data_IF_882614109355
#
_entry.id   IF_882614109355
#
_cell.length_a   1.000
_cell.length_b   1.000
_cell.length_c   1.000
_cell.angle_alpha   90.00
_cell.angle_beta   90.00
_cell.angle_gamma   90.00
#
_symmetry.space_group_name_H-M   'P 1'
#
loop_
_entity.id
_entity.type
_entity.pdbx_description
1 polymer ?
#
# COMPACT_ATOMS: atom_id res chain seq x y z
N UNK A 1 -12.29 9.31 -6.86
CA UNK A 1 -12.10 9.51 -8.43
C UNK A 1 -10.81 9.08 -8.54
N UNK A 2 -10.35 8.25 -9.18
CA UNK A 2 -8.84 8.01 -9.41
C UNK A 2 -8.40 8.73 -10.75
N UNK A 3 -7.08 9.57 -10.66
CA UNK A 3 -6.77 10.18 -12.06
C UNK A 3 -5.10 9.22 -11.89
N UNK A 4 -4.98 8.37 -13.46
CA UNK A 4 -3.99 8.23 -13.60
C UNK A 4 -3.24 9.70 -15.04
N UNK A 5 -2.47 9.90 -14.02
CA UNK A 5 -1.79 11.16 -15.07
C UNK A 5 -0.20 10.61 -15.39
N UNK A 6 -0.13 9.90 -17.04
CA UNK A 6 1.22 8.95 -17.30
C UNK A 6 2.39 9.96 -17.45
N UNK A 7 2.07 11.29 -18.37
CA UNK A 7 3.11 12.05 -18.45
C UNK A 7 3.77 12.72 -17.29
N UNK A 8 3.07 12.86 -16.14
CA UNK A 8 3.40 13.35 -14.75
C UNK A 8 3.88 12.15 -13.96
N UNK A 9 3.88 10.85 -14.33
CA UNK A 9 4.22 9.57 -13.76
C UNK A 9 3.26 9.79 -12.59
N UNK A 10 2.20 10.24 -12.21
CA UNK A 10 1.74 10.25 -10.96
C UNK A 10 0.31 9.86 -11.02
N UNK A 11 -0.03 9.07 -9.77
CA UNK A 11 -2.03 8.70 -9.39
C UNK A 11 -2.29 9.43 -8.09
N UNK A 12 -3.20 9.94 -8.35
CA UNK A 12 -3.96 10.64 -7.19
C UNK A 12 -5.50 10.00 -7.07
N UNK A 13 -5.49 9.86 -5.92
CA UNK A 13 -6.75 9.31 -5.51
C UNK A 13 -7.68 10.75 -4.72
N UNK A 14 -8.89 11.34 -4.85
CA UNK A 14 -10.05 11.93 -4.70
C UNK A 14 -11.17 11.56 -3.87
N UNK A 15 -10.90 11.44 -2.25
CA UNK A 15 -12.26 11.14 -1.88
C UNK A 15 -13.34 11.78 -2.24
N UNK A 16 -14.50 11.24 -2.14
CA UNK A 16 -16.22 12.30 -2.19
C UNK A 16 -15.85 13.10 -1.58
N UNK A 17 -16.49 14.16 -2.15
CA UNK A 17 -16.43 15.77 -1.16
C UNK A 17 -14.68 16.52 -0.81
N UNK A 18 -14.07 15.46 -0.95
CA UNK A 18 -12.75 16.26 -0.90
C UNK A 18 -12.04 17.60 -2.25
N UNK A 19 -11.41 18.48 -1.20
CA UNK A 19 -10.87 19.53 -2.15
C UNK A 19 -9.72 19.66 -2.41
N UNK A 20 -9.26 18.27 -2.29
CA UNK A 20 -7.60 18.15 -2.57
C UNK A 20 -7.63 16.50 -2.89
N UNK A 21 -6.64 16.24 -3.88
CA UNK A 21 -6.35 14.71 -4.41
C UNK A 21 -5.34 14.09 -3.43
N UNK A 22 -5.26 12.81 -2.70
CA UNK A 22 -4.15 12.33 -2.15
C UNK A 22 -3.08 12.21 -3.17
N UNK A 23 -1.73 12.74 -3.14
CA UNK A 23 -1.24 11.11 -3.69
C UNK A 23 -0.61 9.84 -3.39
N UNK A 24 -0.89 8.96 -4.39
CA UNK A 24 -1.08 7.71 -3.87
C UNK A 24 0.63 7.26 -4.36
N UNK A 25 0.92 7.67 -5.71
CA UNK A 25 2.29 7.06 -5.76
C UNK A 25 2.99 8.06 -6.96
N UNK A 26 4.03 8.21 -6.97
CA UNK A 26 4.55 8.93 -8.15
C UNK A 26 4.63 10.26 -8.19
N UNK A 27 3.76 11.44 -6.89
CA UNK A 27 4.17 12.88 -7.04
C UNK A 27 5.83 13.65 -6.43
N UNK A 28 6.82 12.97 -6.83
CA UNK A 28 8.26 13.23 -6.41
C UNK A 28 8.55 14.00 -7.78
N UNK A 29 7.63 14.49 -9.04
CA UNK A 29 8.11 14.41 -10.17
C UNK A 29 9.17 13.72 -10.70
N UNK A 30 9.87 12.46 -10.13
CA UNK A 30 11.23 12.05 -9.88
C UNK A 30 10.73 10.68 -10.87
N UNK A 31 10.79 10.07 -12.18
CA UNK A 31 11.27 9.00 -12.31
C UNK A 31 12.17 7.91 -11.81
N UNK A 32 11.68 6.47 -11.09
CA UNK A 32 12.54 5.64 -10.35
C UNK A 32 12.30 4.74 -9.79
N UNK A 33 12.75 3.76 -8.90
CA UNK A 33 12.54 2.55 -8.87
C UNK A 33 12.28 2.21 -7.27
N UNK A 34 12.54 3.28 -6.64
CA UNK A 34 11.92 3.47 -4.94
C UNK A 34 10.46 3.18 -4.95
N UNK A 35 10.12 3.20 -3.70
CA UNK A 35 8.68 2.76 -3.48
C UNK A 35 8.05 4.42 -3.58
N UNK A 36 6.86 4.70 -3.98
CA UNK A 36 6.02 5.68 -4.46
C UNK A 36 6.68 6.37 -6.12
N UNK A 37 7.64 5.88 -6.42
CA UNK A 37 7.82 6.16 -8.12
C UNK A 37 7.62 5.52 -9.08
N UNK A 38 7.29 5.42 -10.29
CA UNK A 38 6.67 5.15 -11.08
C UNK A 38 7.52 5.21 -12.44
N UNK A 39 8.15 4.36 -13.66
CA UNK A 39 8.22 4.92 -14.84
C UNK A 39 7.01 4.93 -15.71
N UNK A 40 7.49 5.97 -16.80
CA UNK A 40 6.41 6.38 -17.96
C UNK A 40 5.53 5.46 -18.41
N UNK A 41 5.80 3.76 -18.38
CA UNK A 41 5.31 2.43 -18.96
C UNK A 41 4.36 2.04 -17.91
N UNK A 42 2.97 2.95 -17.18
CA UNK A 42 2.27 2.07 -15.93
C UNK A 42 0.96 2.04 -16.34
N UNK A 43 0.43 0.71 -15.62
CA UNK A 43 -1.33 0.89 -15.37
C UNK A 43 -1.36 0.80 -14.02
N UNK A 44 -3.03 0.69 -13.87
CA UNK A 44 -3.32 0.57 -13.10
C UNK A 44 -4.94 -0.43 -12.77
N UNK A 45 -4.99 -1.14 -11.34
CA UNK A 45 -6.09 -1.81 -11.52
C UNK A 45 -6.92 -2.13 -10.25
N UNK A 46 -8.07 -2.32 -9.92
CA UNK A 46 -8.23 -2.25 -8.69
C UNK A 46 -8.63 -3.60 -8.04
N UNK A 47 -8.56 -3.84 -6.64
CA UNK A 47 -9.34 -5.46 -6.03
C UNK A 47 -10.61 -4.85 -5.56
N UNK A 48 -11.26 -6.08 -5.19
CA UNK A 48 -12.77 -5.99 -4.71
C UNK A 48 -12.92 -5.33 -3.38
N UNK A 49 -11.76 -5.16 -2.63
CA UNK A 49 -11.27 -4.82 -1.18
C UNK A 49 -10.95 -3.47 -1.64
N UNK A 50 -10.79 -2.78 -2.69
CA UNK A 50 -10.83 -1.19 -2.93
C UNK A 50 -9.19 -1.45 -3.19
N UNK A 51 -8.54 -2.42 -2.50
CA UNK A 51 -6.72 -1.55 -2.82
C UNK A 51 -6.58 -1.56 -4.71
N UNK A 52 -5.81 -0.75 -4.80
CA UNK A 52 -4.77 -0.19 -6.40
C UNK A 52 -3.89 -1.22 -6.40
N UNK A 53 -3.52 -1.49 -7.42
CA UNK A 53 -2.29 -2.44 -8.06
C UNK A 53 -2.08 -1.63 -8.79
N UNK A 54 -0.36 -1.26 -9.21
CA UNK A 54 0.09 -0.42 -10.00
C UNK A 54 1.30 -1.64 -10.81
N UNK A 55 0.85 -1.50 -12.18
CA UNK A 55 2.25 -2.21 -12.87
C UNK A 55 3.27 -1.02 -13.68
N UNK A 56 4.15 -1.33 -12.73
CA UNK A 56 5.84 -0.36 -13.07
C UNK A 56 5.91 -1.06 -14.30
N UNK A 57 5.51 -1.36 -15.48
CA UNK A 57 6.25 -2.05 -16.61
C UNK A 57 7.91 -1.75 -16.82
N UNK A 58 7.81 -0.20 -16.88
CA UNK A 58 9.33 -0.05 -17.36
C UNK A 58 10.33 0.07 -15.77
N UNK A 59 9.65 -0.64 -14.71
CA UNK A 59 10.96 -1.39 -13.44
C UNK A 59 10.59 -2.52 -13.70
N UNK A 60 9.68 -3.14 -14.26
CA UNK A 60 10.07 -4.66 -14.60
C UNK A 60 9.10 -5.33 -13.11
N UNK A 61 8.25 -4.27 -12.25
CA UNK A 61 7.46 -4.73 -10.93
C UNK A 61 6.11 -4.04 -10.87
N UNK A 62 5.44 -5.12 -9.48
CA UNK A 62 3.93 -4.18 -9.85
C UNK A 62 3.93 -3.91 -8.44
N UNK A 63 3.18 -2.93 -7.52
CA UNK A 63 3.16 -2.84 -6.74
C UNK A 63 1.87 -2.38 -5.97
N UNK A 64 1.38 -2.98 -4.76
CA UNK A 64 0.29 -2.45 -4.00
C UNK A 64 -0.06 -1.27 -3.14
N UNK A 65 -0.98 -0.56 -3.28
CA UNK A 65 -0.97 0.60 -2.38
C UNK A 65 -2.86 0.32 -2.26
N UNK A 66 -2.94 0.90 -0.51
CA UNK A 66 -3.99 1.12 0.09
C UNK A 66 -4.38 2.50 -0.36
N UNK A 67 -5.77 2.55 -1.13
CA UNK A 67 -6.34 4.19 -1.22
C UNK A 67 -6.85 4.59 -0.15
N UNK A 68 -7.45 6.04 0.05
CA UNK A 68 -7.59 6.87 1.31
C UNK A 68 -9.26 6.52 1.07
N UNK A 69 -9.67 5.30 1.77
CA UNK A 69 -11.51 4.96 2.31
C UNK A 69 -10.31 3.29 3.07
N UNK A 70 -10.16 4.25 4.38
CA UNK A 70 -10.28 3.42 5.64
C UNK A 70 -11.23 2.42 5.82
N UNK A 71 -10.33 0.95 5.57
CA UNK A 71 -10.35 0.03 6.78
C UNK A 71 -9.68 -1.05 6.80
N UNK A 72 -8.38 -1.29 6.64
CA UNK A 72 -7.91 -2.52 7.61
C UNK A 72 -8.09 -2.65 9.05
N UNK A 73 -8.67 -4.07 8.94
CA UNK A 73 -9.02 -4.52 10.50
C UNK A 73 -7.55 -4.52 11.03
N UNK A 74 -7.11 -3.94 12.35
CA UNK A 74 -5.85 -4.27 12.87
C UNK A 74 -5.40 -5.83 12.40
N UNK A 75 -4.08 -6.20 12.11
CA UNK A 75 -3.95 -7.54 11.63
C UNK A 75 -4.08 -8.24 13.55
N UNK A 76 -4.91 -9.84 13.21
CA UNK A 76 -5.11 -10.77 14.28
C UNK A 76 -3.76 -10.75 15.45
N UNK A 77 -4.04 -10.53 16.36
CA UNK A 77 -2.85 -10.18 17.59
C UNK A 77 -1.99 -11.40 17.04
N UNK A 78 -0.48 -11.42 17.47
CA UNK A 78 0.47 -12.43 17.42
C UNK A 78 -0.17 -14.05 18.52
N UNK A 79 -0.09 -14.93 17.76
CA UNK A 79 -0.46 -16.17 18.84
C UNK A 79 0.73 -15.67 20.08
N UNK A 80 0.16 -16.26 21.52
CA UNK A 80 0.32 -15.79 22.42
C UNK A 80 1.86 -16.91 22.73
N UNK A 81 2.96 -16.65 23.13
CA UNK A 81 4.01 -17.25 23.10
C UNK A 81 3.53 -19.04 23.70
N UNK A 82 4.72 -19.90 23.24
CA UNK A 82 4.45 -21.17 23.98
C UNK A 82 4.64 -20.89 25.22
N UNK A 83 3.81 -21.25 26.38
CA UNK A 83 4.00 -21.94 27.41
C UNK A 83 5.49 -22.48 27.63
N UNK A 84 5.78 -21.66 27.99
CA UNK A 84 7.35 -22.16 28.63
C UNK A 84 6.44 -23.43 29.73
N UNK A 85 7.43 -24.46 30.14
CA UNK A 85 6.90 -25.27 31.01
C UNK A 85 7.66 -24.77 32.13
N UNK A 86 6.51 -24.65 33.19
CA UNK A 86 6.45 -24.02 34.37
C UNK A 86 7.45 -25.18 35.21
N UNK A 87 8.35 -25.03 35.60
CA UNK A 87 9.53 -26.15 36.07
C UNK A 87 8.88 -26.25 38.09
N UNK A 88 8.61 -27.15 38.23
CA UNK A 88 8.00 -27.66 39.58
C UNK A 88 9.06 -26.93 40.59
N UNK A 89 8.81 -25.43 41.36
CA UNK A 89 9.35 -25.08 42.26
C UNK A 89 9.75 -26.57 43.14
N UNK A 90 10.44 -26.95 43.35
CA UNK A 90 10.91 -27.91 44.44
C UNK A 90 11.13 -27.41 45.42
N UNK A 91 9.97 -27.03 46.49
CA UNK A 91 10.57 -26.68 47.67
C UNK A 91 11.50 -27.16 48.51
N UNK A 92 12.44 -26.60 49.02
CA UNK A 92 13.72 -27.53 49.89
C UNK A 92 13.15 -27.37 51.21
#
# INVERSE_FOLDING_TARGET
MYICDKNNNRILCWAPNACAGDCITGCSMTVGAIFNQLNSSFSIAFDSQGSLYVSDTGNNRAQKFLVCNNEFPPPPPPPPPPRQPTVPQYQA
#
